data_IF_496653559746
#
_entry.id   IF_496653559746
#
_cell.length_a   1.000
_cell.length_b   1.000
_cell.length_c   1.000
_cell.angle_alpha   90.00
_cell.angle_beta   90.00
_cell.angle_gamma   90.00
#
_symmetry.space_group_name_H-M   'P 1'
#
loop_
_entity.id
_entity.type
_entity.pdbx_description
1 polymer ?
#
# COMPACT_ATOMS: atom_id res chain seq x y z
N UNK A 1 6.86 8.32 -22.43
CA UNK A 1 7.03 8.91 -20.35
C UNK A 1 7.10 7.50 -19.71
N UNK A 2 8.39 6.99 -19.35
CA UNK A 2 8.69 5.58 -18.36
C UNK A 2 7.58 5.36 -17.20
N UNK A 3 6.72 4.56 -17.79
CA UNK A 3 5.92 3.98 -16.13
C UNK A 3 6.31 3.73 -15.07
N UNK A 4 6.81 4.79 -14.30
CA UNK A 4 7.64 4.20 -12.98
C UNK A 4 6.66 3.56 -12.34
N UNK A 5 7.14 2.01 -11.78
CA UNK A 5 6.13 1.48 -11.25
C UNK A 5 6.33 2.11 -10.29
N UNK A 6 4.88 2.46 -9.45
CA UNK A 6 4.41 3.16 -8.56
C UNK A 6 4.34 1.98 -7.01
N UNK A 7 4.59 0.76 -7.47
CA UNK A 7 5.02 0.13 -6.74
C UNK A 7 6.73 0.07 -6.15
N UNK A 8 7.15 0.12 -7.50
CA UNK A 8 8.90 -0.25 -6.97
C UNK A 8 9.08 1.09 -6.27
N UNK A 9 8.84 2.06 -6.16
CA UNK A 9 8.79 3.75 -5.72
C UNK A 9 7.93 3.57 -4.12
N UNK A 10 7.19 2.86 -3.92
CA UNK A 10 6.42 2.55 -2.42
C UNK A 10 7.84 1.77 -2.03
N UNK A 11 8.23 0.59 -2.47
CA UNK A 11 9.24 -0.19 -1.92
C UNK A 11 10.55 0.63 -1.44
N UNK A 12 11.20 1.39 -2.08
CA UNK A 12 11.81 2.23 -2.18
C UNK A 12 12.01 2.90 -0.88
N UNK A 13 10.60 4.09 -0.67
CA UNK A 13 10.33 4.47 0.27
C UNK A 13 10.25 3.92 1.70
N UNK A 14 9.49 2.73 1.73
CA UNK A 14 9.16 2.22 2.89
C UNK A 14 10.85 1.56 3.23
N UNK A 15 11.89 1.30 2.63
CA UNK A 15 13.14 1.00 3.15
C UNK A 15 13.50 2.14 3.46
N UNK A 16 13.62 2.88 2.95
CA UNK A 16 14.05 4.25 3.30
C UNK A 16 13.77 4.59 4.53
N UNK A 17 12.68 4.84 4.46
CA UNK A 17 11.93 4.91 6.20
C UNK A 17 12.41 4.36 7.49
N UNK A 18 12.32 2.76 6.79
CA UNK A 18 12.97 2.02 7.96
C UNK A 18 14.36 2.23 8.29
N UNK A 19 14.91 2.37 7.16
CA UNK A 19 16.36 2.74 7.53
C UNK A 19 16.75 4.47 8.70
N UNK A 20 16.12 5.17 8.20
CA UNK A 20 16.05 6.28 8.62
C UNK A 20 14.98 6.04 10.36
N UNK A 21 14.31 5.03 10.40
CA UNK A 21 13.52 5.07 11.96
C UNK A 21 14.44 3.92 13.01
N UNK A 22 15.53 2.87 11.99
CA UNK A 22 16.77 2.20 12.76
C UNK A 22 18.02 3.08 13.05
N UNK A 23 18.21 4.40 12.73
CA UNK A 23 18.96 5.62 12.75
C UNK A 23 18.94 5.99 13.93
N UNK A 24 17.49 6.76 13.96
CA UNK A 24 17.11 7.50 15.31
C UNK A 24 17.06 6.40 16.47
N UNK A 25 16.52 5.25 16.17
CA UNK A 25 17.05 4.41 17.21
C UNK A 25 18.13 4.27 17.84
N UNK A 26 18.72 3.90 17.19
CA UNK A 26 20.35 3.44 17.28
C UNK A 26 20.96 5.04 17.76
N UNK A 27 20.47 6.40 18.03
CA UNK A 27 20.68 7.79 18.29
C UNK A 27 20.19 7.88 19.57
N UNK A 28 19.12 7.58 19.71
CA UNK A 28 17.99 7.32 21.55
C UNK A 28 19.07 6.90 21.63
N UNK A 29 19.49 4.97 21.64
CA UNK A 29 20.24 3.98 22.53
C UNK A 29 21.35 5.02 23.30
N UNK A 30 21.83 5.33 22.29
CA UNK A 30 23.25 5.98 22.78
C UNK A 30 23.19 7.28 23.79
N UNK A 31 21.71 7.85 23.96
CA UNK A 31 21.48 8.57 24.68
C UNK A 31 20.50 8.11 26.33
N UNK A 32 20.13 7.24 25.44
CA UNK A 32 19.77 6.49 27.33
C UNK A 32 20.16 7.15 28.38
N UNK A 33 20.17 7.65 29.60
CA UNK A 33 20.02 7.77 30.58
C UNK A 33 21.38 9.18 31.30
N UNK A 34 21.24 9.75 30.20
CA UNK A 34 22.40 11.09 29.95
C UNK A 34 21.54 12.54 31.02
N UNK A 35 20.07 12.29 30.74
CA UNK A 35 19.20 13.88 31.58
C UNK A 35 18.26 12.56 32.77
N UNK A 36 17.91 13.64 33.54
CA UNK A 36 16.82 13.54 33.96
C UNK A 36 15.57 13.56 33.23
N UNK A 37 14.59 13.01 33.85
CA UNK A 37 12.69 12.57 33.22
C UNK A 37 12.35 13.44 32.71
N UNK A 38 12.32 14.26 34.08
CA UNK A 38 11.38 15.90 33.88
C UNK A 38 11.62 16.90 33.48
N UNK A 39 13.17 16.63 32.81
CA UNK A 39 13.62 17.72 32.16
C UNK A 39 14.71 17.72 31.18
N UNK A 40 14.03 16.85 29.77
CA UNK A 40 14.54 16.46 28.80
C UNK A 40 15.40 17.54 28.01
N UNK A 41 16.14 17.56 27.01
CA UNK A 41 16.68 18.24 25.95
C UNK A 41 15.83 18.66 25.08
N UNK A 42 16.22 19.60 24.24
CA UNK A 42 15.41 19.86 23.28
C UNK A 42 15.46 18.78 21.86
N UNK A 43 16.61 18.62 21.75
CA UNK A 43 16.84 17.39 20.76
C UNK A 43 16.10 15.85 21.02
N UNK A 44 15.96 15.61 22.51
CA UNK A 44 15.42 14.48 22.71
C UNK A 44 14.22 14.46 22.69
N UNK A 45 13.36 15.66 22.68
CA UNK A 45 11.57 15.64 22.42
C UNK A 45 11.76 15.88 20.79
N UNK A 46 12.41 16.68 20.03
CA UNK A 46 12.37 16.33 18.61
C UNK A 46 12.53 15.12 18.05
N UNK A 47 13.74 13.64 18.49
CA UNK A 47 14.30 12.40 18.18
C UNK A 47 12.43 11.97 18.17
N UNK A 48 12.08 11.89 19.48
CA UNK A 48 10.55 11.07 19.74
C UNK A 48 9.48 12.07 19.01
N UNK A 49 9.19 12.77 18.36
CA UNK A 49 8.41 13.68 17.43
C UNK A 49 8.95 12.91 16.07
N UNK A 50 9.98 12.83 16.21
CA UNK A 50 10.46 12.75 15.02
C UNK A 50 10.18 10.75 14.52
N UNK A 51 10.62 10.26 15.71
CA UNK A 51 10.35 8.75 15.46
C UNK A 51 8.89 8.29 15.07
N UNK A 52 8.16 9.38 16.24
CA UNK A 52 6.39 9.00 15.90
C UNK A 52 6.03 9.20 13.90
N UNK A 53 6.36 10.39 13.80
CA UNK A 53 6.71 10.70 12.49
C UNK A 53 6.90 9.65 11.63
N UNK A 54 8.12 9.22 11.82
CA UNK A 54 8.59 7.78 10.76
C UNK A 54 7.76 6.72 10.77
N UNK A 55 7.08 5.99 12.26
CA UNK A 55 6.52 5.06 12.45
C UNK A 55 4.78 5.56 11.62
N UNK A 56 4.74 6.70 11.59
CA UNK A 56 3.13 7.32 11.29
C UNK A 56 3.42 6.95 9.31
N UNK A 57 4.44 7.41 8.93
CA UNK A 57 4.59 7.25 7.30
C UNK A 57 5.14 6.09 6.98
N UNK A 58 5.36 4.97 7.88
CA UNK A 58 5.63 3.76 7.31
C UNK A 58 4.28 2.84 7.20
N UNK A 59 3.84 3.11 8.59
CA UNK A 59 1.68 2.97 8.16
C UNK A 59 1.02 3.41 7.13
N UNK A 60 1.66 4.23 6.33
CA UNK A 60 1.22 5.43 5.62
C UNK A 60 1.46 4.83 4.23
N UNK A 61 2.94 4.63 3.75
CA UNK A 61 3.09 3.87 2.76
C UNK A 61 2.60 2.05 2.89
N UNK A 62 2.66 1.42 3.63
CA UNK A 62 1.57 0.03 3.13
C UNK A 62 0.74 0.08 3.43
N UNK A 63 -0.39 1.33 3.45
CA UNK A 63 -1.74 1.44 3.33
C UNK A 63 -1.67 1.51 2.10
N UNK A 64 -0.71 2.22 1.47
CA UNK A 64 -0.42 2.79 -0.06
C UNK A 64 -0.43 1.62 -1.37
N UNK A 65 0.44 0.96 -0.74
CA UNK A 65 0.95 -0.68 -1.31
C UNK A 65 -0.38 -1.60 -1.10
N UNK A 66 -1.01 -1.29 -0.21
CA UNK A 66 -2.35 -1.85 -0.19
C UNK A 66 -3.19 -1.84 -0.94
N UNK A 67 -3.89 -0.40 -1.22
CA UNK A 67 -4.56 0.19 -1.61
C UNK A 67 -3.75 0.16 -3.49
N UNK A 68 -2.89 0.06 -3.65
CA UNK A 68 -2.58 -0.02 -5.02
C UNK A 68 -2.91 -1.64 -5.43
N UNK A 69 -2.00 -2.33 -4.92
CA UNK A 69 -2.64 -3.77 -5.16
C UNK A 69 -4.37 -4.08 -4.81
N UNK A 70 -4.82 -3.63 -3.90
CA UNK A 70 -6.89 -3.62 -4.45
C UNK A 70 -7.43 -3.30 -6.17
N UNK A 71 -6.42 -1.99 -6.07
CA UNK A 71 -6.53 -1.64 -7.56
C UNK A 71 -6.38 -2.16 -8.45
N UNK A 72 -4.94 -2.77 -9.00
CA UNK A 72 -4.47 -3.39 -9.72
C UNK A 72 -5.72 -4.74 -9.97
N UNK A 73 -6.02 -5.58 -8.86
CA UNK A 73 -6.82 -6.73 -8.38
C UNK A 73 -8.37 -6.20 -9.44
N UNK A 74 -9.06 -4.98 -8.96
CA UNK A 74 -10.61 -4.48 -9.71
C UNK A 74 -10.14 -4.49 -11.08
N UNK A 75 -8.95 -3.84 -11.45
CA UNK A 75 -8.67 -3.34 -12.73
C UNK A 75 -8.18 -4.99 -13.60
N UNK A 76 -8.19 -5.70 -13.33
CA UNK A 76 -7.72 -6.94 -13.51
C UNK A 76 -8.89 -7.56 -13.71
N UNK A 77 -9.84 -7.51 -13.07
CA UNK A 77 -11.06 -8.81 -12.50
C UNK A 77 -11.71 -8.09 -13.51
N UNK A 78 -12.25 -6.66 -13.75
CA UNK A 78 -12.86 -5.93 -14.74
C UNK A 78 -12.86 -6.55 -16.24
N UNK A 79 -11.78 -6.68 -16.56
CA UNK A 79 -11.70 -7.40 -17.89
C UNK A 79 -12.07 -9.04 -17.76
N UNK A 80 -12.12 -9.74 -16.79
CA UNK A 80 -12.32 -10.93 -16.73
C UNK A 80 -13.82 -11.30 -17.05
N UNK A 81 -14.52 -10.51 -15.87
CA UNK A 81 -15.87 -10.04 -15.82
C UNK A 81 -16.64 -9.53 -16.80
N UNK A 82 -15.90 -8.85 -18.03
CA UNK A 82 -16.46 -8.70 -19.25
C UNK A 82 -16.13 -9.78 -20.28
N UNK A 83 -15.29 -10.37 -20.55
CA UNK A 83 -15.07 -11.44 -21.30
C UNK A 83 -16.43 -12.66 -20.87
N UNK A 84 -16.40 -13.11 -19.40
CA UNK A 84 -17.62 -13.92 -19.31
C UNK A 84 -18.73 -13.45 -19.06
N UNK A 85 -19.46 -12.03 -19.26
CA UNK A 85 -20.42 -11.10 -19.89
C UNK A 85 -20.88 -11.74 -21.14
N UNK A 86 -20.09 -11.62 -22.04
CA UNK A 86 -19.62 -11.76 -23.45
C UNK A 86 -20.52 -12.64 -23.81
N UNK A 87 -19.50 -13.91 -23.09
CA UNK A 87 -19.77 -15.63 -22.92
C UNK A 87 -21.44 -15.98 -22.58
N UNK A 88 -21.94 -15.38 -21.68
CA UNK A 88 -22.97 -15.34 -20.64
C UNK A 88 -24.21 -14.44 -21.93
N UNK A 89 -24.25 -13.81 -22.31
CA UNK A 89 -24.97 -12.82 -23.75
C UNK A 89 -25.60 -13.80 -24.57
N UNK A 90 -24.36 -14.25 -25.26
CA UNK A 90 -24.35 -15.49 -26.50
C UNK A 90 -24.80 -16.76 -25.96
N UNK A 91 -24.49 -17.19 -24.72
CA UNK A 91 -25.31 -18.55 -24.21
C UNK A 91 -26.72 -18.80 -24.34
N UNK A 92 -27.47 -17.20 -23.61
CA UNK A 92 -28.54 -16.87 -23.24
C UNK A 92 -29.51 -16.55 -24.90
N UNK A 93 -28.56 -15.67 -26.16
CA UNK A 93 -29.03 -15.71 -26.76
C UNK A 93 -29.53 -16.93 -27.90
N UNK A 94 -28.27 -17.93 -28.05
CA UNK A 94 -28.08 -19.85 -28.31
C UNK A 94 -29.31 -20.61 -27.81
N UNK A 95 -29.32 -20.66 -26.65
CA UNK A 95 -30.37 -21.13 -26.04
C UNK A 95 -32.18 -20.63 -26.40
N UNK A 96 -32.34 -19.26 -26.07
CA UNK A 96 -33.39 -19.14 -26.83
C UNK A 96 -33.80 -19.24 -28.34
N UNK A 97 -32.72 -19.17 -28.97
CA UNK A 97 -33.48 -19.43 -30.48
C UNK A 97 -33.17 -20.84 -30.24
N UNK A 98 -32.79 -21.62 -29.70
CA UNK A 98 -32.88 -23.06 -29.97
C UNK A 98 -34.36 -23.53 -29.19
N UNK A 99 -34.93 -22.82 -28.60
CA UNK A 99 -35.58 -22.92 -27.69
C UNK A 99 -37.19 -22.67 -29.28
N UNK A 100 -37.13 -21.21 -29.90
CA UNK A 100 -37.38 -21.14 -30.51
C UNK A 100 -38.12 -22.09 -31.91
N UNK A 101 -36.83 -22.61 -32.23
CA UNK A 101 -36.97 -23.58 -33.34
C UNK A 101 -37.73 -25.12 -33.00
N UNK A 102 -37.86 -25.44 -31.83
CA UNK A 102 -39.06 -26.05 -30.98
C UNK A 102 -40.27 -26.06 -30.84
N UNK A 103 -40.80 -25.11 -31.34
CA UNK A 103 -42.10 -24.89 -31.50
C UNK A 103 -42.51 -24.78 -32.69
#
# INVERSE_FOLDING_TARGET
MSRVDHCLQLDDQSFALQLQLEEINSQLALQSGKWTEESPPDFALAFNDFEAELKRAIVLVEDLKFAHSIAKAVDSDAVAIEESRVEETQSVHDRNFALSLNE
#
